data_IF_150129403253
#
_entry.id   IF_150129403253
#
_cell.length_a   1.000
_cell.length_b   1.000
_cell.length_c   1.000
_cell.angle_alpha   90.00
_cell.angle_beta   90.00
_cell.angle_gamma   90.00
#
_symmetry.space_group_name_H-M   'P 1'
#
loop_
_entity.id
_entity.type
_entity.pdbx_description
1 polymer ?
#
# COMPACT_ATOMS: atom_id res chain seq x y z
N UNK A 1 0.70 -1.15 -6.44
CA UNK A 1 -0.53 -1.47 -7.15
C UNK A 1 -0.50 -2.62 -7.77
N UNK A 2 0.22 -3.54 -7.25
CA UNK A 2 0.08 -5.13 -7.29
C UNK A 2 -0.20 -6.15 -6.00
N UNK A 3 -0.17 -5.27 -4.74
CA UNK A 3 -1.12 -5.72 -3.39
C UNK A 3 -1.87 -4.39 -3.43
N UNK A 4 -3.42 -4.96 -3.40
CA UNK A 4 -4.47 -4.31 -2.92
C UNK A 4 -4.71 -4.81 -1.67
N UNK A 5 -4.20 -5.84 -0.99
CA UNK A 5 -4.59 -6.01 0.38
C UNK A 5 -4.03 -5.19 1.24
N UNK A 6 -2.77 -4.43 1.24
CA UNK A 6 -2.20 -3.16 1.80
C UNK A 6 -3.12 -2.21 2.43
N UNK A 7 -4.16 -1.81 1.78
CA UNK A 7 -4.99 -0.66 1.68
C UNK A 7 -6.72 -1.34 1.66
N UNK A 8 -7.26 -2.38 1.39
CA UNK A 8 -8.60 -3.05 1.23
C UNK A 8 -8.65 -3.88 1.27
N UNK A 9 -8.83 -4.57 2.86
CA UNK A 9 -9.43 -5.76 2.83
C UNK A 9 -10.40 -6.92 1.89
N UNK A 10 -11.31 -5.75 1.60
CA UNK A 10 -12.38 -6.52 0.85
C UNK A 10 -11.59 -6.93 -0.94
N UNK A 11 -10.82 -6.97 -0.90
CA UNK A 11 -9.48 -7.64 -2.18
C UNK A 11 -9.06 -9.33 -1.64
N UNK A 12 -9.02 -9.46 -0.03
CA UNK A 12 -8.93 -10.69 0.13
C UNK A 12 -9.40 -11.87 -0.44
N UNK A 13 -9.02 -13.15 -0.99
CA UNK A 13 -9.42 -14.00 -1.82
C UNK A 13 -10.24 -13.84 -3.36
N UNK A 14 -10.07 -12.66 -3.97
CA UNK A 14 -10.70 -12.29 -4.47
C UNK A 14 -10.58 -13.30 -5.86
N UNK A 15 -9.21 -13.77 -6.07
CA UNK A 15 -8.65 -14.54 -7.42
C UNK A 15 -9.05 -15.97 -6.99
N UNK A 16 -9.44 -16.31 -6.08
CA UNK A 16 -9.99 -17.18 -5.88
C UNK A 16 -8.91 -18.43 -5.53
N UNK A 17 -8.05 -18.04 -5.59
CA UNK A 17 -6.42 -18.58 -5.34
C UNK A 17 -5.88 -18.42 -4.00
N UNK A 18 -5.18 -19.90 -4.00
CA UNK A 18 -3.78 -18.98 -3.01
C UNK A 18 -2.75 -17.82 -3.42
N UNK A 19 -2.72 -16.76 -2.72
CA UNK A 19 -1.87 -15.80 -3.40
C UNK A 19 -0.70 -15.09 -2.19
N UNK A 20 0.63 -14.90 -2.48
CA UNK A 20 1.61 -14.16 -1.68
C UNK A 20 2.25 -13.27 -2.41
N UNK A 21 3.00 -11.90 -2.00
CA UNK A 21 3.09 -10.90 -2.38
C UNK A 21 4.69 -10.27 -1.25
N UNK A 22 5.52 -10.36 -1.98
CA UNK A 22 7.08 -10.15 -1.12
C UNK A 22 6.94 -8.16 -1.57
N UNK A 23 7.33 -7.19 -1.10
CA UNK A 23 7.45 -6.22 -1.44
C UNK A 23 8.53 -5.33 -0.65
N UNK A 24 9.56 -5.18 -1.00
CA UNK A 24 10.56 -4.33 -0.75
C UNK A 24 10.90 -2.87 -1.01
N UNK A 25 10.82 -1.71 -0.58
CA UNK A 25 11.58 -0.51 -1.18
C UNK A 25 12.37 0.31 -0.16
N UNK A 26 13.19 0.67 -1.29
CA UNK A 26 14.22 2.04 -0.17
C UNK A 26 14.25 3.12 -0.83
N UNK A 27 14.14 4.24 -0.23
CA UNK A 27 13.80 5.63 -0.67
C UNK A 27 15.20 6.17 -0.16
N UNK A 28 15.66 7.46 -1.21
CA UNK A 28 17.02 8.43 -1.31
C UNK A 28 17.88 7.14 -0.63
N UNK A 29 18.06 6.53 -1.85
CA UNK A 29 19.16 5.74 -1.16
C UNK A 29 20.41 6.81 -1.27
N UNK A 30 21.71 6.38 -0.38
CA UNK A 30 22.59 7.53 -0.34
C UNK A 30 22.62 8.30 0.80
N UNK A 31 20.95 8.38 1.66
CA UNK A 31 21.14 8.94 2.87
C UNK A 31 21.26 8.22 4.19
N UNK A 32 21.76 8.83 5.23
CA UNK A 32 21.94 8.05 6.31
C UNK A 32 20.44 7.71 6.79
N UNK A 33 19.96 6.50 7.09
CA UNK A 33 18.31 6.27 7.90
C UNK A 33 17.31 6.49 6.38
N UNK A 34 17.51 6.19 5.55
CA UNK A 34 16.90 6.44 4.88
C UNK A 34 15.37 5.67 4.67
N UNK A 35 14.29 6.09 4.11
CA UNK A 35 13.24 5.44 4.14
C UNK A 35 13.13 3.75 4.16
N UNK A 36 12.94 2.45 4.85
CA UNK A 36 12.73 1.25 3.75
C UNK A 36 11.57 0.75 4.33
N UNK A 37 10.79 0.21 3.76
CA UNK A 37 9.15 -0.29 4.05
C UNK A 37 9.18 -1.84 3.04
N UNK A 38 8.79 -2.97 3.70
CA UNK A 38 9.07 -4.40 3.40
C UNK A 38 7.61 -4.45 3.99
N UNK A 39 7.02 -5.20 2.90
CA UNK A 39 5.57 -5.79 3.53
C UNK A 39 5.50 -7.17 2.44
N UNK A 40 4.70 -8.00 3.60
CA UNK A 40 4.28 -9.06 3.17
C UNK A 40 2.91 -9.11 2.89
N UNK A 41 2.04 -10.00 2.15
CA UNK A 41 0.77 -9.92 1.61
C UNK A 41 0.54 -11.43 1.21
N UNK A 42 -0.50 -12.25 2.01
CA UNK A 42 -0.75 -13.43 1.57
C UNK A 42 -2.82 -13.44 1.67
N UNK A 43 -3.50 -13.65 0.53
CA UNK A 43 -4.39 -14.49 0.75
C UNK A 43 -4.51 -15.63 -0.04
N UNK A 44 -6.00 -16.30 0.42
CA UNK A 44 -6.71 -17.23 -0.01
C UNK A 44 -8.20 -17.06 -0.26
N UNK A 45 -8.81 -17.51 -0.96
CA UNK A 45 -10.02 -18.20 -0.86
C UNK A 45 -10.29 -19.68 0.06
N UNK A 46 -11.25 -19.71 0.27
CA UNK A 46 -12.28 -20.71 0.97
C UNK A 46 -13.94 -20.56 1.11
N UNK A 47 -14.32 -21.94 1.52
CA UNK A 47 -15.99 -21.84 1.63
C UNK A 47 -16.82 -20.40 1.87
N UNK A 48 -16.17 -19.56 3.06
CA UNK A 48 -17.45 -18.83 3.63
C UNK A 48 -16.90 -16.99 3.13
N UNK A 49 -15.56 -17.34 2.27
CA UNK A 49 -14.81 -16.10 1.85
C UNK A 49 -13.27 -16.08 1.78
N UNK A 50 -12.97 -14.90 1.60
CA UNK A 50 -11.61 -14.54 1.58
C UNK A 50 -10.92 -14.41 3.13
N UNK A 51 -9.86 -15.23 2.92
CA UNK A 51 -9.36 -14.49 4.44
C UNK A 51 -7.26 -14.43 4.26
N UNK A 52 -6.87 -12.88 4.94
CA UNK A 52 -5.71 -12.64 4.24
C UNK A 52 -5.02 -12.02 5.73
N UNK A 53 -3.66 -12.14 5.03
CA UNK A 53 -2.76 -11.78 5.99
C UNK A 53 -1.83 -10.41 5.20
N UNK A 54 -1.49 -9.45 6.02
CA UNK A 54 -0.69 -8.05 5.92
C UNK A 54 -0.04 -7.96 6.87
N UNK A 55 1.50 -8.18 6.57
CA UNK A 55 2.46 -7.50 7.43
C UNK A 55 2.97 -6.25 6.91
N UNK A 56 3.55 -5.28 7.61
CA UNK A 56 4.03 -4.21 6.87
C UNK A 56 5.10 -3.97 8.09
N UNK A 57 6.65 -3.64 7.83
CA UNK A 57 7.71 -3.39 8.56
C UNK A 57 8.04 -1.68 7.26
N UNK A 58 7.80 -0.80 7.93
CA UNK A 58 8.19 0.69 7.97
C UNK A 58 9.56 1.49 8.70
N UNK A 59 10.45 1.85 8.40
CA UNK A 59 11.22 2.70 8.80
C UNK A 59 11.41 3.46 8.21
N UNK A 60 11.68 4.71 9.16
CA UNK A 60 11.75 6.07 8.71
C UNK A 60 12.97 7.10 9.95
N UNK A 61 14.08 7.27 9.16
CA UNK A 61 15.12 7.72 10.16
C UNK A 61 15.02 6.93 11.30
N UNK A 62 14.96 7.76 12.45
CA UNK A 62 15.12 6.79 13.75
C UNK A 62 13.44 6.45 14.60
N UNK A 63 12.14 6.72 13.59
CA UNK A 63 10.74 6.25 13.48
C UNK A 63 10.69 4.78 13.07
N UNK A 64 10.04 3.42 13.74
CA UNK A 64 10.10 2.50 13.23
C UNK A 64 8.38 2.11 13.44
N UNK A 65 7.86 1.80 12.64
CA UNK A 65 6.47 1.27 12.52
C UNK A 65 6.74 -0.26 12.25
N UNK A 66 5.70 -1.22 13.00
CA UNK A 66 5.17 -2.37 12.62
C UNK A 66 3.50 -2.49 12.67
N UNK A 67 2.86 -3.30 11.32
CA UNK A 67 1.68 -3.83 11.33
C UNK A 67 1.49 -4.84 11.31
N UNK A 68 0.35 -5.70 11.77
CA UNK A 68 -0.18 -7.12 11.33
C UNK A 68 -1.41 -6.79 11.35
N UNK A 69 -1.66 -7.63 10.87
CA UNK A 69 -3.27 -7.58 9.95
C UNK A 69 -3.79 -8.69 9.31
N UNK A 70 -4.89 -9.08 10.29
CA UNK A 70 -5.49 -10.48 9.58
C UNK A 70 -6.82 -9.78 8.85
N UNK A 71 -7.07 -10.49 7.89
CA UNK A 71 -8.45 -9.99 7.01
C UNK A 71 -9.62 -11.15 6.59
N UNK A 72 -10.59 -10.64 6.85
CA UNK A 72 -11.40 -11.11 5.91
C UNK A 72 -12.59 -10.20 5.08
N UNK A 73 -13.09 -11.17 3.69
CA UNK A 73 -13.53 -10.15 2.85
C UNK A 73 -14.73 -11.49 2.75
N UNK A 74 -16.06 -11.08 2.76
CA UNK A 74 -17.32 -11.76 2.30
C UNK A 74 -17.38 -11.11 0.54
N UNK A 75 -17.69 -12.34 -0.08
CA UNK A 75 -17.68 -12.21 -1.94
C UNK A 75 -19.17 -12.35 -2.48
N UNK A 76 -20.09 -11.55 -2.98
CA UNK A 76 -21.19 -11.70 -3.12
C UNK A 76 -21.51 -11.56 -4.79
N UNK A 77 -21.63 -12.50 -5.50
CA UNK A 77 -22.01 -12.68 -6.71
C UNK A 77 -23.11 -11.72 -7.16
N UNK A 78 -23.39 -10.44 -7.84
CA UNK A 78 -24.84 -10.01 -8.33
C UNK A 78 -25.31 -10.80 -9.59
N UNK A 79 -24.14 -10.89 -10.68
CA UNK A 79 -24.44 -11.92 -11.43
C UNK A 79 -22.90 -12.61 -12.15
N UNK A 80 -23.24 -12.82 -13.28
CA UNK A 80 -21.68 -13.72 -13.99
C UNK A 80 -20.85 -12.33 -14.05
N UNK A 81 -20.82 -11.31 -14.33
CA UNK A 81 -19.95 -10.32 -14.91
C UNK A 81 -19.96 -9.53 -13.19
N UNK A 82 -20.69 -9.52 -12.38
CA UNK A 82 -20.67 -8.70 -11.05
C UNK A 82 -20.31 -9.30 -10.42
N UNK A 83 -19.63 -8.55 -9.28
CA UNK A 83 -19.06 -9.57 -7.79
C UNK A 83 -18.88 -7.91 -6.97
N UNK A 84 -19.79 -8.12 -5.67
CA UNK A 84 -19.20 -6.76 -4.87
C UNK A 84 -18.54 -7.47 -3.77
N UNK A 85 -17.89 -7.19 -2.43
CA UNK A 85 -17.37 -7.48 -1.54
C UNK A 85 -16.66 -6.37 -0.45
N UNK A 86 -17.19 -7.10 0.81
CA UNK A 86 -17.19 -6.13 1.37
C UNK A 86 -16.27 -6.85 2.62
N UNK A 87 -15.35 -6.28 3.69
CA UNK A 87 -14.56 -6.79 4.07
C UNK A 87 -13.68 -5.85 5.52
N UNK A 88 -13.02 -6.72 6.38
CA UNK A 88 -12.75 -6.15 7.41
C UNK A 88 -10.96 -6.66 7.62
N UNK A 89 -10.41 -5.76 8.20
CA UNK A 89 -9.21 -5.98 8.78
C UNK A 89 -9.31 -5.97 10.64
N UNK A 90 -8.48 -6.80 10.97
CA UNK A 90 -8.10 -6.52 12.46
C UNK A 90 -6.35 -6.68 12.62
N UNK A 91 -6.04 -5.67 13.25
CA UNK A 91 -4.52 -6.35 13.59
C UNK A 91 -4.02 -5.56 14.90
N UNK A 92 -2.97 -5.07 15.08
CA UNK A 92 -2.15 -4.47 15.87
C UNK A 92 -0.74 -3.46 14.97
N UNK A 93 -0.78 -2.57 15.60
CA UNK A 93 0.31 -1.41 15.09
C UNK A 93 1.69 -1.10 16.34
N UNK A 94 2.56 -1.61 16.06
CA UNK A 94 3.78 -0.99 17.07
C UNK A 94 4.00 -0.05 16.13
N UNK A 95 4.37 1.25 16.67
CA UNK A 95 4.87 2.40 16.56
C UNK A 95 5.74 2.82 17.83
N UNK A 96 7.08 3.07 17.39
CA UNK A 96 8.44 3.24 18.25
C UNK A 96 9.57 4.76 17.24
N UNK A 97 9.63 5.37 18.40
CA UNK A 97 10.73 6.07 17.96
C UNK A 97 12.09 6.01 19.27
N UNK A 98 13.26 5.82 17.99
CA UNK A 98 14.65 6.07 19.10
C UNK A 98 14.73 7.59 19.59
N UNK A 99 14.08 8.41 20.55
CA UNK A 99 14.73 9.59 20.83
C UNK A 99 15.74 9.86 21.13
N UNK A 100 16.43 8.91 22.10
CA UNK A 100 17.77 8.60 22.72
C UNK A 100 19.00 9.00 21.19
N UNK A 101 18.69 9.00 20.42
CA UNK A 101 19.28 8.98 18.73
C UNK A 101 19.24 10.27 18.56
N UNK A 102 18.07 11.09 18.80
CA UNK A 102 17.81 12.51 18.52
C UNK A 102 18.98 13.73 18.44
N UNK A 103 19.02 14.22 17.72
CA UNK A 103 19.98 15.39 18.06
C UNK A 103 19.00 16.98 18.01
N UNK A 104 19.26 17.55 18.82
CA UNK A 104 18.39 18.87 18.59
C UNK A 104 18.96 19.53 18.84
N UNK A 105 18.97 20.94 17.62
CA UNK A 105 19.85 21.91 17.69
C UNK A 105 19.83 23.36 18.99
N UNK A 106 18.89 23.26 19.99
CA UNK A 106 18.70 24.04 21.04
C UNK A 106 19.06 22.61 21.98
N UNK A 107 19.95 22.52 23.10
CA UNK A 107 19.48 21.84 24.14
C UNK A 107 19.01 22.13 25.06
N UNK A 108 18.19 23.10 25.28
CA UNK A 108 17.08 23.46 26.42
C UNK A 108 15.65 23.52 25.77
N UNK A 109 15.35 22.68 24.78
CA UNK A 109 13.69 22.76 24.06
C UNK A 109 12.88 21.67 25.36
N UNK A 110 12.46 22.13 25.38
CA UNK A 110 11.67 21.48 26.54
C UNK A 110 10.48 20.18 26.07
N UNK A 111 10.29 20.22 24.56
CA UNK A 111 9.60 19.61 23.82
C UNK A 111 10.79 18.50 23.09
N UNK A 112 11.69 18.74 23.75
CA UNK A 112 12.42 17.89 23.06
C UNK A 112 12.53 16.17 23.27
N UNK A 113 11.84 15.50 22.62
CA UNK A 113 12.21 13.71 22.82
C UNK A 113 13.09 13.24 23.26
N UNK A 114 13.88 12.85 24.05
CA UNK A 114 15.29 12.42 24.45
C UNK A 114 15.61 10.89 24.77
N UNK A 115 13.72 10.39 25.14
CA UNK A 115 13.82 9.01 25.73
C UNK A 115 13.29 8.63 24.15
N UNK A 116 13.43 6.72 24.49
CA UNK A 116 12.94 6.15 23.38
C UNK A 116 10.74 5.91 23.53
N UNK A 117 10.32 5.78 22.90
CA UNK A 117 9.00 5.72 22.87
C UNK A 117 8.59 4.30 22.08
N UNK A 118 7.63 3.51 22.18
CA UNK A 118 7.51 2.39 21.72
C UNK A 118 6.03 2.25 22.54
N UNK A 119 5.08 2.44 21.51
CA UNK A 119 2.95 2.18 21.64
C UNK A 119 2.60 1.09 20.74
N UNK A 120 2.14 -0.28 21.35
CA UNK A 120 0.81 -0.86 20.74
C UNK A 120 -0.47 -0.13 20.58
N UNK A 121 -1.03 -0.82 19.43
CA UNK A 121 -2.27 0.05 18.94
C UNK A 121 -2.97 -1.13 18.45
N UNK A 122 -4.40 -1.18 19.05
CA UNK A 122 -5.02 -1.73 17.69
C UNK A 122 -5.31 -1.39 16.07
N UNK A 123 -5.58 -2.16 15.25
CA UNK A 123 -6.25 -1.38 14.14
C UNK A 123 -7.05 -1.95 13.85
N UNK A 124 -8.26 -0.99 13.05
CA UNK A 124 -9.06 -2.13 12.49
C UNK A 124 -9.36 -0.87 11.18
N UNK A 125 -9.65 -1.67 10.11
CA UNK A 125 -10.15 -1.56 8.90
C UNK A 125 -11.11 -2.07 8.19
N UNK A 126 -11.75 -1.29 7.28
CA UNK A 126 -12.88 -1.64 7.00
C UNK A 126 -12.70 -1.37 5.11
N UNK A 127 -13.42 -2.24 4.25
CA UNK A 127 -13.40 -2.00 2.76
C UNK A 127 -14.63 -2.60 2.14
N UNK A 128 -14.58 -2.24 0.85
CA UNK A 128 -15.76 -2.08 0.31
C UNK A 128 -15.22 -2.51 -1.38
N UNK A 129 -15.37 -3.32 -2.07
CA UNK A 129 -14.93 -3.67 -3.91
C UNK A 129 -15.81 -3.77 -4.66
N UNK A 130 -15.86 -3.70 -5.50
CA UNK A 130 -16.71 -4.22 -7.05
C UNK A 130 -15.93 -4.75 -7.91
N UNK A 131 -15.64 -5.77 -8.52
CA UNK A 131 -15.70 -6.24 -9.69
C UNK A 131 -16.52 -5.77 -10.81
N UNK A 132 -16.35 -5.69 -11.79
CA UNK A 132 -17.62 -5.81 -12.85
C UNK A 132 -16.84 -6.04 -14.08
N UNK A 133 -16.79 -6.78 -14.91
CA UNK A 133 -16.30 -7.93 -15.64
C UNK A 133 -14.79 -6.82 -16.20
N UNK A 134 -14.21 -6.01 -16.66
CA UNK A 134 -12.84 -5.66 -16.69
C UNK A 134 -12.69 -4.67 -15.67
N UNK A 135 -13.23 -4.25 -14.82
CA UNK A 135 -13.12 -2.79 -14.03
C UNK A 135 -13.26 -3.97 -12.79
N UNK A 136 -11.71 -3.00 -11.63
CA UNK A 136 -12.22 -3.58 -10.14
C UNK A 136 -12.04 -1.95 -9.52
N UNK A 137 -12.98 -1.98 -8.84
CA UNK A 137 -13.10 -0.95 -8.13
C UNK A 137 -13.28 -0.90 -6.64
N UNK A 138 -12.19 0.15 -5.58
CA UNK A 138 -13.04 -0.26 -4.53
C UNK A 138 -12.79 1.61 -3.93
N UNK A 139 -12.93 1.08 -2.34
CA UNK A 139 -13.01 2.12 -1.49
C UNK A 139 -12.80 1.24 -0.29
N UNK A 140 -11.76 1.96 0.46
CA UNK A 140 -11.83 1.24 2.31
C UNK A 140 -11.31 2.37 3.00
N UNK A 141 -11.33 2.15 4.45
CA UNK A 141 -10.67 3.49 5.31
C UNK A 141 -10.30 2.67 6.49
N UNK A 142 -8.82 2.61 6.40
CA UNK A 142 -7.80 2.14 7.52
C UNK A 142 -7.91 2.92 8.64
N UNK A 143 -7.27 2.27 9.55
CA UNK A 143 -7.25 2.72 10.98
C UNK A 143 -8.68 3.70 11.98
N UNK A 144 -9.38 2.70 11.37
CA UNK A 144 -10.61 3.87 11.50
C UNK A 144 -10.73 3.73 12.60
N UNK A 145 -10.62 3.26 13.92
CA UNK A 145 -10.51 3.27 15.59
C UNK A 145 -9.37 4.65 15.62
N UNK A 146 -9.01 4.99 14.96
CA UNK A 146 -7.86 6.37 15.78
C UNK A 146 -9.12 7.86 14.84
N UNK A 147 -8.10 8.12 15.41
CA UNK A 147 -8.31 10.26 15.24
C UNK A 147 -8.05 10.42 13.85
N UNK A 148 -8.97 11.31 13.31
CA UNK A 148 -8.32 12.11 11.93
C UNK A 148 -7.29 13.08 12.01
N UNK A 149 -7.13 13.45 13.16
CA UNK A 149 -5.93 14.59 13.55
C UNK A 149 -5.14 13.62 14.01
N UNK A 150 -3.50 14.26 13.11
CA UNK A 150 -2.33 13.87 13.58
C UNK A 150 -1.95 14.16 15.33
N UNK A 151 -2.54 14.26 15.86
CA UNK A 151 -2.48 15.00 17.91
C UNK A 151 -1.12 14.10 18.06
N UNK A 152 -0.98 12.48 18.09
CA UNK A 152 0.12 12.09 18.64
C UNK A 152 0.85 11.57 17.86
N UNK A 153 1.90 11.65 18.00
CA UNK A 153 3.33 10.52 17.34
C UNK A 153 2.82 9.21 17.13
N UNK A 154 2.51 8.62 18.03
CA UNK A 154 2.31 7.08 18.06
C UNK A 154 1.38 6.42 17.66
N UNK A 155 0.33 7.72 17.22
CA UNK A 155 -1.15 7.02 16.84
C UNK A 155 -0.95 7.54 15.19
N UNK A 156 -1.41 6.64 14.23
CA UNK A 156 -1.49 6.56 12.76
C UNK A 156 -2.50 7.07 12.46
N UNK A 157 -2.58 8.63 11.80
CA UNK A 157 -4.04 9.05 11.41
C UNK A 157 -4.63 7.99 10.31
N UNK A 158 -6.15 8.09 10.46
CA UNK A 158 -7.06 7.50 10.03
C UNK A 158 -6.84 7.63 8.17
N UNK A 159 -6.35 6.48 7.42
CA UNK A 159 -6.68 6.44 5.58
C UNK A 159 -8.20 6.17 5.36
N UNK A 160 -8.13 7.29 4.27
CA UNK A 160 -9.25 6.59 2.96
C UNK A 160 -8.34 6.79 1.61
N UNK A 161 -8.75 5.69 1.23
CA UNK A 161 -8.31 5.01 -0.19
C UNK A 161 -9.54 4.59 -1.17
N UNK A 162 -9.41 5.38 -2.16
CA UNK A 162 -10.08 5.03 -3.62
C UNK A 162 -9.28 4.18 -4.36
N UNK A 163 -9.81 3.51 -4.99
CA UNK A 163 -9.16 2.76 -6.05
C UNK A 163 -10.06 2.26 -7.22
N UNK A 164 -9.60 2.13 -8.54
CA UNK A 164 -10.10 1.59 -9.75
C UNK A 164 -8.98 1.41 -10.73
N UNK A 165 -9.71 0.25 -11.20
CA UNK A 165 -8.56 -0.37 -12.45
C UNK A 165 -9.45 -0.80 -13.38
N UNK A 166 -8.75 -0.42 -14.80
CA UNK A 166 -9.34 -1.04 -15.57
C UNK A 166 -8.62 -1.82 -16.61
N UNK A 167 -9.33 -3.28 -17.43
CA UNK A 167 -8.14 -3.70 -18.00
C UNK A 167 -8.78 -3.67 -19.53
N UNK A 168 -8.24 -3.23 -20.40
CA UNK A 168 -8.51 -2.93 -21.49
C UNK A 168 -7.24 -3.60 -22.40
N UNK A 169 -8.05 -4.60 -23.46
CA UNK A 169 -7.00 -6.23 -24.29
C UNK A 169 -7.20 -4.82 -25.70
N UNK A 170 -6.16 -4.67 -26.19
CA UNK A 170 -5.66 -3.75 -27.54
C UNK A 170 -5.55 -4.60 -28.39
N UNK A 171 -5.18 -6.02 -28.30
CA UNK A 171 -4.74 -7.02 -29.24
C UNK A 171 -4.51 -8.56 -28.18
N UNK A 172 -4.09 -9.64 -29.15
CA UNK A 172 -3.83 -10.60 -28.22
C UNK A 172 -2.30 -10.93 -27.62
N UNK A 173 -1.80 -9.66 -28.14
CA UNK A 173 -0.17 -9.61 -27.63
C UNK A 173 -0.60 -8.67 -26.12
N UNK A 174 -1.18 -7.69 -26.39
CA UNK A 174 -0.91 -6.22 -25.86
C UNK A 174 -2.16 -5.85 -25.21
N UNK A 175 -2.15 -5.83 -23.48
CA UNK A 175 -3.08 -5.72 -22.77
C UNK A 175 -2.95 -4.35 -21.68
N UNK A 176 -3.56 -3.13 -22.12
CA UNK A 176 -3.29 -2.04 -21.23
C UNK A 176 -4.35 -2.01 -19.80
N UNK A 177 -3.32 -1.93 -18.73
CA UNK A 177 -4.33 -1.51 -17.49
C UNK A 177 -4.03 0.10 -16.81
N UNK A 178 -4.89 0.68 -17.10
CA UNK A 178 -5.29 2.03 -16.28
C UNK A 178 -5.57 2.02 -15.02
N UNK A 179 -4.92 2.70 -14.34
CA UNK A 179 -5.44 2.79 -12.47
C UNK A 179 -5.33 3.95 -12.43
N UNK A 180 -6.25 3.88 -11.11
CA UNK A 180 -6.34 5.19 -10.24
C UNK A 180 -6.37 4.89 -8.79
N UNK A 181 -5.29 5.80 -7.79
CA UNK A 181 -5.41 5.58 -6.67
C UNK A 181 -5.88 7.19 -5.86
N UNK A 182 -6.50 7.42 -5.09
CA UNK A 182 -6.34 8.11 -4.29
C UNK A 182 -6.30 7.80 -2.70
N UNK A 183 -5.03 8.31 -2.36
CA UNK A 183 -4.82 8.42 -0.15
C UNK A 183 -5.02 9.52 0.00
N UNK A 184 -5.66 9.37 1.24
CA UNK A 184 -6.39 10.69 2.02
C UNK A 184 -6.06 10.45 3.09
N UNK A 185 -5.46 11.45 4.21
CA UNK A 185 -5.48 11.51 5.33
C UNK A 185 -6.30 12.38 6.22
N UNK A 186 -7.33 13.27 5.25
CA UNK A 186 -8.00 14.44 5.38
C UNK A 186 -7.02 15.61 5.44
N UNK A 187 -5.63 15.40 6.02
CA UNK A 187 -5.15 16.82 6.25
C UNK A 187 -4.21 16.36 4.80
N UNK A 188 -3.45 15.61 4.52
CA UNK A 188 -3.23 15.38 3.40
C UNK A 188 -3.37 14.78 2.56
N UNK A 189 -3.76 14.50 0.81
CA UNK A 189 -4.52 13.79 -0.30
C UNK A 189 -3.27 13.80 -1.49
N UNK A 190 -2.86 12.74 -1.73
CA UNK A 190 -2.18 12.11 -2.69
C UNK A 190 -2.96 11.28 -3.78
N UNK A 191 -2.79 11.71 -5.58
CA UNK A 191 -3.08 11.02 -5.96
C UNK A 191 -2.36 10.26 -6.99
N UNK A 192 -2.68 9.15 -7.21
CA UNK A 192 -1.54 8.64 -8.15
C UNK A 192 -2.21 8.22 -9.26
N UNK A 193 -2.11 7.94 -10.49
CA UNK A 193 -2.58 7.71 -11.53
C UNK A 193 -1.03 6.89 -12.43
N UNK A 194 -1.48 5.37 -12.83
CA UNK A 194 -0.78 4.65 -12.89
C UNK A 194 -1.77 4.03 -14.54
N UNK A 195 -0.62 3.68 -15.65
CA UNK A 195 -1.00 2.41 -16.43
C UNK A 195 0.27 1.38 -16.74
N UNK A 196 -0.25 0.21 -16.76
CA UNK A 196 0.66 -0.75 -17.26
C UNK A 196 0.26 -1.81 -18.61
N UNK A 197 1.11 -1.69 -19.17
CA UNK A 197 0.76 -2.40 -20.03
C UNK A 197 2.06 -3.83 -20.29
N UNK A 198 1.11 -5.21 -20.70
CA UNK A 198 1.32 -6.17 -20.02
C UNK A 198 1.42 -7.09 -22.05
N UNK A 199 2.71 -7.00 -21.93
CA UNK A 199 2.66 -7.91 -23.69
C UNK A 199 3.17 -9.36 -23.31
N UNK A 200 2.22 -10.05 -23.92
CA UNK A 200 2.25 -11.70 -24.17
C UNK A 200 1.82 -12.36 -23.00
N UNK A 201 0.97 -11.80 -21.84
CA UNK A 201 0.68 -11.85 -20.66
C UNK A 201 1.65 -12.42 -19.77
N UNK A 202 3.02 -12.17 -20.31
CA UNK A 202 4.45 -12.13 -19.55
C UNK A 202 5.00 -11.34 -19.19
N UNK A 203 5.41 -10.24 -19.90
CA UNK A 203 6.07 -8.78 -19.50
C UNK A 203 4.71 -7.96 -19.14
N UNK A 204 5.46 -6.67 -18.32
CA UNK A 204 4.61 -6.00 -18.11
C UNK A 204 5.98 -4.60 -18.09
N UNK A 205 5.45 -3.50 -18.64
CA UNK A 205 6.13 -1.72 -18.39
C UNK A 205 5.26 -0.97 -17.99
N UNK A 206 5.36 -0.42 -17.05
CA UNK A 206 4.44 0.93 -16.38
C UNK A 206 4.84 1.85 -15.92
N UNK A 207 4.26 3.20 -15.95
CA UNK A 207 4.61 4.34 -15.33
C UNK A 207 3.16 4.88 -14.42
N UNK A 208 4.19 5.11 -13.55
CA UNK A 208 3.04 5.63 -12.28
C UNK A 208 2.94 7.66 -12.24
N UNK A 209 2.00 8.21 -12.10
CA UNK A 209 2.02 9.29 -11.81
C UNK A 209 1.71 9.88 -10.70
N UNK A 210 2.36 10.44 -9.82
CA UNK A 210 2.42 10.70 -8.24
C UNK A 210 2.19 12.40 -7.93
N UNK A 211 1.12 12.89 -8.11
CA UNK A 211 0.95 14.03 -7.88
C UNK A 211 1.86 15.02 -7.34
N UNK A 212 2.36 15.61 -7.58
CA UNK A 212 3.36 16.88 -6.87
C UNK A 212 4.66 16.20 -6.58
N UNK A 213 5.13 14.89 -6.45
CA UNK A 213 6.14 14.04 -5.75
C UNK A 213 6.90 13.15 -7.20
N UNK A 214 6.50 12.24 -7.67
CA UNK A 214 7.43 11.56 -8.26
C UNK A 214 6.51 11.25 -10.14
N UNK A 215 7.45 10.56 -10.62
CA UNK A 215 7.52 9.78 -11.68
C UNK A 215 8.15 8.15 -11.50
N UNK A 216 7.12 7.15 -11.02
CA UNK A 216 7.72 6.05 -11.12
C UNK A 216 8.10 5.23 -12.61
N UNK A 217 8.71 4.61 -13.01
CA UNK A 217 8.85 3.46 -13.91
C UNK A 217 8.72 1.81 -13.26
N UNK A 218 8.28 1.21 -14.34
CA UNK A 218 7.82 0.15 -13.54
C UNK A 218 8.20 -1.24 -15.00
N UNK A 219 8.90 -1.90 -14.31
CA UNK A 219 8.81 -3.62 -15.53
C UNK A 219 8.59 -4.44 -14.79
N UNK A 220 8.60 -5.38 -15.28
CA UNK A 220 8.63 -6.88 -14.69
C UNK A 220 8.23 -7.99 -15.51
N UNK A 221 8.01 -8.95 -15.10
CA UNK A 221 8.10 -10.49 -15.97
C UNK A 221 7.34 -11.24 -14.84
N UNK A 222 6.52 -12.33 -15.68
CA UNK A 222 6.25 -13.68 -15.43
C UNK A 222 6.77 -14.62 -15.53
N UNK A 223 7.49 -15.33 -14.77
CA UNK A 223 8.45 -16.63 -14.65
C UNK A 223 7.64 -17.65 -14.95
N UNK A 224 6.46 -17.74 -14.44
CA UNK A 224 5.86 -19.04 -14.70
C UNK A 224 4.49 -18.83 -14.18
N UNK A 225 3.40 -19.66 -14.17
CA UNK A 225 2.10 -19.59 -14.06
C UNK A 225 1.77 -18.93 -12.72
N UNK A 226 2.80 -19.05 -11.90
CA UNK A 226 2.79 -18.66 -10.32
C UNK A 226 3.78 -17.29 -9.69
N UNK A 227 4.81 -17.26 -9.90
CA UNK A 227 5.72 -16.50 -9.72
C UNK A 227 6.08 -15.25 -10.66
N UNK A 228 5.72 -13.94 -10.66
CA UNK A 228 5.80 -12.61 -10.95
C UNK A 228 7.20 -12.15 -10.07
N UNK A 229 7.81 -11.29 -11.14
CA UNK A 229 9.11 -10.41 -10.72
C UNK A 229 9.22 -9.24 -11.07
N UNK A 230 9.59 -7.93 -10.04
CA UNK A 230 8.73 -6.76 -11.09
C UNK A 230 10.10 -5.86 -9.71
N UNK A 231 10.09 -4.53 -10.66
CA UNK A 231 11.69 -3.30 -9.99
C UNK A 231 10.68 -2.65 -10.11
N UNK A 232 10.76 -1.09 -9.84
CA UNK A 232 10.44 0.39 -9.97
C UNK A 232 11.47 0.86 -9.01
N UNK A 233 11.43 2.20 -10.12
CA UNK A 233 12.62 3.17 -9.94
C UNK A 233 11.29 4.32 -9.91
N UNK A 234 11.84 5.00 -9.06
CA UNK A 234 11.08 6.84 -8.41
C UNK A 234 12.09 7.58 -9.23
N UNK A 235 11.42 8.38 -10.18
CA UNK A 235 12.02 9.45 -10.32
C UNK A 235 11.61 11.00 -9.77
N UNK A 236 12.15 11.81 -8.64
CA UNK A 236 11.11 12.47 -7.77
C UNK A 236 11.99 13.98 -8.30
N UNK A 237 10.52 14.49 -8.70
CA UNK A 237 10.71 16.20 -9.18
C UNK A 237 10.40 17.02 -7.77
N UNK A 238 10.24 16.52 -6.72
CA UNK A 238 9.57 18.02 -5.77
C UNK A 238 11.31 18.15 -5.34
N UNK A 239 11.24 18.53 -4.13
CA UNK A 239 12.22 19.73 -3.50
C UNK A 239 13.16 18.78 -2.77
N UNK A 240 13.33 17.97 -2.71
CA UNK A 240 14.14 16.69 -2.55
C UNK A 240 14.96 16.38 -3.73
N UNK A 241 15.07 17.11 -4.92
CA UNK A 241 15.42 16.66 -6.29
C UNK A 241 16.74 17.04 -6.62
N UNK A 242 17.79 15.97 -6.86
CA UNK A 242 19.28 16.35 -6.22
C UNK A 242 20.05 16.22 -5.13
N UNK A 243 19.26 15.65 -3.63
CA UNK A 243 19.95 15.16 -2.67
C UNK A 243 19.68 13.90 -2.68
N UNK A 244 18.83 13.28 -3.37
CA UNK A 244 18.50 11.68 -2.73
C UNK A 244 18.37 11.18 -4.66
N UNK A 245 18.55 10.06 -4.62
CA UNK A 245 18.36 8.79 -5.39
C UNK A 245 17.11 8.21 -5.45
N UNK A 246 16.58 7.50 -5.86
CA UNK A 246 14.86 6.84 -5.84
C UNK A 246 15.11 5.40 -6.21
#
# INVERSE_FOLDING_TARGET
MFSNLQYNPAFAGQTKMINAGLLAREQWTGLKSAPSTQVLNGDMWFKFGGLGLSVINDRLGYEHSFRFNALYAYHYRLSNKMQVSAGAGLGIINKSLQGSQLIYVSQNDQNAITTDISEYNANIDLGLSIVYDKLIAGVSCTHINKSVKASDFTTPPRHLWIYAKYSYTLNDLIKLQPSLLLKSAFFKTQLEINTNCLLKDKYWVGLTYRHKESVVALIGIQLNQHIKAGYSYDLPFGPIKGQSYG
#
